data_IF_516500606348
#
_entry.id   IF_516500606348
#
_cell.length_a   1.000
_cell.length_b   1.000
_cell.length_c   1.000
_cell.angle_alpha   90.00
_cell.angle_beta   90.00
_cell.angle_gamma   90.00
#
_symmetry.space_group_name_H-M   'P 1'
#
loop_
_entity.id
_entity.type
_entity.pdbx_description
1 polymer ?
#
# COMPACT_ATOMS: atom_id res chain seq x y z
N UNK A 1 -0.12 2.58 -7.90
CA UNK A 1 -0.82 3.00 -9.03
C UNK A 1 -0.92 3.26 -10.47
N UNK A 2 -2.18 2.79 -11.01
CA UNK A 2 -1.18 2.85 -12.79
C UNK A 2 -1.84 3.99 -13.04
N UNK A 3 -0.25 3.76 -14.69
CA UNK A 3 -0.29 5.09 -15.47
C UNK A 3 -1.69 5.47 -15.77
N UNK A 4 -2.37 4.75 -15.74
CA UNK A 4 -4.05 5.30 -16.31
C UNK A 4 -4.69 6.16 -15.57
N UNK A 5 -4.46 5.49 -13.88
CA UNK A 5 -4.98 6.00 -13.15
C UNK A 5 -4.58 7.42 -13.00
N UNK A 6 -3.45 7.82 -12.72
CA UNK A 6 -2.37 8.97 -12.65
C UNK A 6 -3.05 10.02 -13.48
N UNK A 7 -3.09 9.58 -15.19
CA UNK A 7 -3.47 10.17 -15.94
C UNK A 7 -4.85 11.14 -15.72
N UNK A 8 -5.88 10.02 -15.41
CA UNK A 8 -7.15 10.55 -15.27
C UNK A 8 -7.33 10.95 -14.08
N UNK A 9 -6.34 11.33 -13.06
CA UNK A 9 -6.67 12.18 -11.64
C UNK A 9 -5.73 13.41 -12.02
N UNK A 10 -4.74 13.43 -13.27
CA UNK A 10 -4.55 14.78 -13.23
C UNK A 10 -5.12 15.62 -14.30
N UNK A 11 -5.80 14.62 -15.27
CA UNK A 11 -6.81 15.76 -16.17
C UNK A 11 -8.40 16.27 -15.39
N UNK A 12 -8.07 15.61 -14.09
CA UNK A 12 -9.23 16.06 -13.33
C UNK A 12 -8.95 16.98 -12.31
N UNK A 13 -7.96 16.65 -11.79
CA UNK A 13 -7.35 17.68 -10.86
C UNK A 13 -7.44 19.16 -11.48
N UNK A 14 -6.45 19.05 -13.03
CA UNK A 14 -5.93 19.91 -13.87
C UNK A 14 -7.04 20.88 -13.79
N UNK A 15 -8.59 19.75 -14.36
CA UNK A 15 -9.49 20.72 -15.00
C UNK A 15 -10.22 21.57 -14.14
N UNK A 16 -10.23 21.30 -12.59
CA UNK A 16 -10.63 22.06 -11.65
C UNK A 16 -9.82 23.12 -11.10
N UNK A 17 -8.22 22.93 -11.31
CA UNK A 17 -7.11 24.49 -11.32
C UNK A 17 -7.25 24.76 -12.19
N UNK A 18 -7.95 24.40 -13.72
CA UNK A 18 -8.11 25.93 -14.29
C UNK A 18 -9.39 26.64 -14.25
N UNK A 19 -10.28 26.39 -13.35
CA UNK A 19 -11.37 27.38 -13.13
C UNK A 19 -10.75 28.34 -11.83
N UNK A 20 -9.62 28.35 -11.46
CA UNK A 20 -9.01 29.23 -10.47
C UNK A 20 -8.71 30.67 -11.45
N UNK A 21 -8.95 31.95 -11.21
CA UNK A 21 -8.74 32.70 -12.16
C UNK A 21 -7.21 33.08 -12.30
N UNK A 22 -6.31 32.98 -11.02
CA UNK A 22 -4.74 32.92 -10.78
C UNK A 22 -4.01 31.69 -10.93
N UNK A 23 -4.62 30.85 -11.63
CA UNK A 23 -3.99 29.41 -12.06
C UNK A 23 -2.92 29.73 -13.25
N UNK A 24 -1.92 29.85 -13.23
CA UNK A 24 -1.25 29.67 -14.69
C UNK A 24 -0.64 28.30 -15.00
N UNK A 25 -1.10 28.17 -15.95
CA UNK A 25 -0.98 26.27 -16.37
C UNK A 25 0.50 25.95 -17.34
N UNK A 26 1.00 27.11 -17.51
CA UNK A 26 2.05 27.08 -18.34
C UNK A 26 2.87 26.52 -18.40
N UNK A 27 3.28 25.52 -17.01
CA UNK A 27 4.51 24.78 -16.21
C UNK A 27 4.06 23.28 -16.20
N UNK A 28 2.45 23.47 -15.79
CA UNK A 28 2.05 21.43 -14.99
C UNK A 28 1.75 20.67 -16.06
N UNK A 29 2.26 19.83 -16.35
CA UNK A 29 2.12 18.95 -17.32
C UNK A 29 2.24 17.39 -16.75
N UNK A 30 1.51 16.46 -16.89
CA UNK A 30 1.41 15.02 -16.53
C UNK A 30 2.25 14.72 -16.12
N UNK A 31 4.01 14.79 -16.65
CA UNK A 31 5.38 14.21 -16.25
C UNK A 31 5.37 14.72 -14.85
N UNK A 32 5.18 16.05 -14.73
CA UNK A 32 5.45 16.51 -13.52
C UNK A 32 4.57 16.25 -12.39
N UNK A 33 3.59 16.18 -13.17
CA UNK A 33 2.40 15.72 -11.41
C UNK A 33 3.05 14.19 -11.42
N UNK A 34 3.16 13.52 -12.09
CA UNK A 34 3.96 12.04 -11.50
C UNK A 34 5.44 12.11 -10.95
N UNK A 35 5.76 13.18 -11.04
CA UNK A 35 6.48 13.38 -9.88
C UNK A 35 6.81 13.61 -8.84
N UNK A 36 6.02 14.76 -8.89
CA UNK A 36 5.28 15.32 -7.49
C UNK A 36 4.19 14.13 -6.47
N UNK A 37 3.53 13.34 -7.11
CA UNK A 37 2.74 12.22 -6.33
C UNK A 37 3.80 11.43 -5.66
N UNK A 38 4.92 10.65 -6.84
CA UNK A 38 5.73 10.03 -6.30
C UNK A 38 6.91 10.51 -5.39
N UNK A 39 7.14 11.65 -5.13
CA UNK A 39 7.75 12.68 -4.38
C UNK A 39 6.62 12.57 -2.98
N UNK A 40 5.70 12.52 -2.52
CA UNK A 40 4.35 13.17 -2.05
C UNK A 40 4.03 11.75 -1.13
N UNK A 41 4.07 10.51 -2.30
CA UNK A 41 3.63 9.72 -1.39
C UNK A 41 4.76 8.58 -1.19
N UNK A 42 6.09 9.22 -1.29
CA UNK A 42 7.04 8.24 -0.80
C UNK A 42 7.89 9.12 0.38
N UNK A 43 6.81 10.24 0.79
CA UNK A 43 7.35 11.00 1.95
C UNK A 43 6.19 10.71 2.93
N UNK A 44 5.33 10.58 2.87
CA UNK A 44 3.99 10.88 3.71
C UNK A 44 3.93 9.61 4.28
N UNK A 45 3.29 10.13 5.72
CA UNK A 45 3.48 9.03 6.60
C UNK A 45 1.64 9.12 7.25
N UNK A 46 0.98 7.81 7.53
CA UNK A 46 -0.05 7.63 7.96
C UNK A 46 -0.52 7.82 9.46
N UNK A 47 -0.85 8.85 9.95
CA UNK A 47 -1.07 9.21 11.50
C UNK A 47 -1.94 8.66 12.01
N UNK A 48 -3.35 8.61 11.44
CA UNK A 48 -4.05 7.77 12.22
C UNK A 48 -5.60 8.17 11.26
N UNK A 49 -6.80 7.52 11.18
CA UNK A 49 -7.96 7.86 10.25
C UNK A 49 -8.79 9.16 10.41
N UNK A 50 -8.26 10.19 11.39
CA UNK A 50 -8.64 11.47 11.10
C UNK A 50 -8.10 12.19 10.03
N UNK A 51 -6.52 12.00 10.46
CA UNK A 51 -5.54 12.59 9.35
C UNK A 51 -5.39 12.48 8.31
N UNK A 52 -5.38 10.78 8.01
CA UNK A 52 -4.78 10.42 6.98
C UNK A 52 -3.38 9.77 6.66
N UNK A 53 -3.24 10.20 5.34
CA UNK A 53 -1.55 10.70 5.07
C UNK A 53 -1.24 11.75 4.96
N UNK A 54 0.09 12.46 5.53
CA UNK A 54 0.51 13.21 6.01
C UNK A 54 1.53 13.77 5.53
N UNK A 55 1.77 14.77 4.95
CA UNK A 55 3.78 15.50 4.51
C UNK A 55 4.32 16.06 5.71
N UNK A 56 5.09 15.44 7.15
CA UNK A 56 5.41 16.00 7.88
C UNK A 56 6.61 16.56 7.57
N UNK A 57 7.39 17.54 7.60
CA UNK A 57 8.67 18.59 7.14
C UNK A 57 9.57 17.89 8.51
N UNK A 58 10.73 17.56 8.20
CA UNK A 58 11.44 17.02 8.81
C UNK A 58 11.60 15.59 9.25
N UNK A 59 9.99 15.00 9.85
CA UNK A 59 9.96 13.45 10.04
C UNK A 59 10.60 12.51 8.91
N UNK A 60 10.77 13.03 7.86
CA UNK A 60 11.12 11.86 6.40
C UNK A 60 12.72 12.07 6.22
N UNK A 61 13.36 12.46 7.26
CA UNK A 61 14.69 12.59 7.12
C UNK A 61 14.77 10.67 7.35
N UNK A 62 14.23 10.63 8.35
CA UNK A 62 14.83 9.07 8.86
C UNK A 62 14.70 7.98 8.19
N UNK A 63 15.81 7.04 7.98
CA UNK A 63 15.67 5.87 7.32
C UNK A 63 14.72 5.01 7.61
N UNK A 64 14.36 3.85 6.69
CA UNK A 64 13.39 2.77 7.13
C UNK A 64 14.40 1.52 7.45
N UNK A 65 13.83 0.72 8.73
CA UNK A 65 14.33 -0.58 8.94
C UNK A 65 13.27 -1.37 9.19
N UNK A 66 13.20 -2.81 8.71
CA UNK A 66 12.52 -3.43 9.44
C UNK A 66 13.11 -4.25 10.38
N UNK A 67 13.95 -4.06 10.79
CA UNK A 67 14.51 -4.46 12.37
C UNK A 67 14.75 -3.88 13.68
N UNK A 68 14.59 -2.28 13.20
CA UNK A 68 14.97 -1.35 14.28
C UNK A 68 14.12 -0.16 13.67
N UNK A 69 13.47 0.09 14.68
CA UNK A 69 12.54 0.96 14.90
C UNK A 69 12.77 1.70 15.69
N UNK A 70 13.64 2.88 16.20
CA UNK A 70 13.97 3.79 17.13
C UNK A 70 13.17 4.92 17.21
N UNK A 71 12.25 5.58 16.06
CA UNK A 71 11.49 6.38 16.53
C UNK A 71 10.34 6.17 15.58
N UNK A 72 8.95 7.13 16.23
CA UNK A 72 7.66 6.66 15.86
C UNK A 72 6.96 8.32 15.59
N UNK A 73 6.41 8.78 14.87
CA UNK A 73 5.34 9.75 14.52
C UNK A 73 4.55 9.32 15.91
N UNK A 74 4.18 10.37 16.70
CA UNK A 74 2.40 10.45 17.54
C UNK A 74 1.41 11.61 17.04
N UNK A 75 0.22 11.73 17.07
CA UNK A 75 -0.22 13.34 17.84
C UNK A 75 -0.30 13.06 18.88
N UNK A 76 -0.35 13.60 19.28
CA UNK A 76 -0.52 14.30 20.68
C UNK A 76 -2.19 14.64 20.55
N UNK A 77 -3.12 13.66 21.36
CA UNK A 77 -4.49 13.83 21.42
C UNK A 77 -5.13 14.90 22.83
N UNK A 78 -5.29 16.29 22.34
CA UNK A 78 -6.26 17.10 22.97
C UNK A 78 -7.21 16.39 23.43
N UNK A 79 -7.30 15.82 24.76
CA UNK A 79 -8.36 15.22 25.19
C UNK A 79 -10.13 15.36 25.02
N UNK A 80 -10.33 16.65 24.08
CA UNK A 80 -11.50 17.19 23.93
C UNK A 80 -11.39 17.53 22.86
N UNK A 81 -11.44 16.67 21.46
CA UNK A 81 -11.61 17.32 20.04
C UNK A 81 -12.93 17.75 19.80
N UNK A 82 -13.24 19.24 19.77
CA UNK A 82 -14.30 19.43 18.68
C UNK A 82 -13.83 19.58 17.51
N UNK A 83 -14.48 19.16 16.90
CA UNK A 83 -14.01 18.37 15.06
C UNK A 83 -13.95 19.89 14.12
N UNK A 84 -14.01 20.94 15.02
CA UNK A 84 -13.55 22.08 14.06
C UNK A 84 -11.91 22.66 14.78
N UNK A 85 -11.17 22.34 15.58
CA UNK A 85 -9.99 22.46 16.65
C UNK A 85 -8.72 22.26 15.87
N UNK A 86 -8.77 21.88 14.37
CA UNK A 86 -7.33 21.82 13.93
C UNK A 86 -6.15 22.50 14.71
N UNK A 87 -6.29 23.30 15.51
CA UNK A 87 -4.78 24.22 15.49
C UNK A 87 -4.48 23.50 16.75
N UNK A 88 -4.82 22.76 17.60
CA UNK A 88 -4.21 21.74 18.56
C UNK A 88 -3.79 20.90 18.64
N UNK A 89 -3.23 20.37 17.64
CA UNK A 89 -2.87 18.75 17.30
C UNK A 89 -1.38 18.91 16.53
N UNK A 90 -0.87 18.56 17.94
CA UNK A 90 0.82 18.27 17.65
C UNK A 90 1.47 17.10 17.22
N UNK A 91 2.07 16.98 16.24
CA UNK A 91 3.03 15.39 15.39
C UNK A 91 4.20 15.11 16.39
N UNK A 92 4.09 14.73 16.81
CA UNK A 92 5.95 14.23 17.87
C UNK A 92 6.12 13.16 17.23
N UNK A 93 7.35 13.23 16.79
CA UNK A 93 8.72 11.79 16.86
C UNK A 93 9.28 11.49 17.83
N UNK A 94 8.65 10.63 18.44
CA UNK A 94 8.94 10.14 19.79
C UNK A 94 10.32 9.06 19.43
N UNK A 95 11.37 9.32 20.61
CA UNK A 95 12.34 8.10 20.29
C UNK A 95 11.57 7.04 21.39
N UNK A 96 11.54 5.49 20.74
CA UNK A 96 10.26 4.06 21.41
C UNK A 96 11.96 3.75 21.65
N UNK A 97 12.85 3.76 21.88
CA UNK A 97 14.13 2.95 22.56
C UNK A 97 15.39 3.80 22.71
N UNK A 98 16.40 3.51 23.49
CA UNK A 98 17.40 4.10 23.84
C UNK A 98 18.34 3.58 22.38
N UNK A 99 19.16 4.62 22.16
CA UNK A 99 20.18 4.41 20.41
C UNK A 99 21.42 4.92 21.27
N UNK A 100 22.15 4.35 20.90
CA UNK A 100 24.05 4.79 21.64
C UNK A 100 24.41 6.33 20.41
N UNK A 101 25.09 6.94 21.25
CA UNK A 101 25.51 8.04 20.62
C UNK A 101 26.36 8.02 18.98
N UNK A 102 26.04 8.80 18.31
CA UNK A 102 26.63 7.84 17.25
C UNK A 102 26.01 7.12 15.93
N UNK A 103 24.75 6.61 16.23
CA UNK A 103 24.38 6.04 15.70
C UNK A 103 22.95 6.26 14.95
N UNK A 104 22.96 6.00 13.93
CA UNK A 104 21.76 6.49 13.16
C UNK A 104 20.53 6.23 13.28
N UNK A 105 19.35 7.05 13.93
CA UNK A 105 17.80 6.75 14.04
C UNK A 105 17.10 6.14 12.78
N UNK A 106 16.27 4.97 13.15
CA UNK A 106 15.80 4.72 12.08
C UNK A 106 14.16 4.99 12.40
N UNK A 107 12.96 4.84 11.69
CA UNK A 107 11.90 4.83 11.80
C UNK A 107 11.46 3.22 10.61
N UNK A 108 9.91 3.33 10.95
CA UNK A 108 9.51 2.52 10.26
C UNK A 108 8.37 2.90 9.01
N UNK A 109 8.53 2.35 7.74
CA UNK A 109 7.53 2.51 7.03
C UNK A 109 6.65 1.85 6.92
N UNK A 110 6.44 0.86 7.73
CA UNK A 110 5.69 -0.03 7.99
C UNK A 110 5.93 -2.03 7.51
N UNK A 111 4.68 -2.46 7.42
CA UNK A 111 5.41 -4.06 6.80
C UNK A 111 5.76 -3.80 5.36
N UNK A 112 6.72 -3.59 4.79
CA UNK A 112 6.71 -3.46 3.18
C UNK A 112 7.39 -4.43 2.81
N UNK A 113 7.31 -5.57 2.11
CA UNK A 113 7.90 -5.98 1.05
C UNK A 113 9.14 -5.54 0.68
N UNK A 114 10.16 -6.05 0.06
CA UNK A 114 10.89 -5.65 -1.29
C UNK A 114 10.57 -4.96 -2.67
N UNK A 115 9.70 -5.78 -3.22
CA UNK A 115 9.06 -5.40 -4.17
C UNK A 115 8.29 -3.95 -3.44
N UNK A 116 7.49 -3.91 -2.84
CA UNK A 116 6.91 -2.48 -2.29
C UNK A 116 7.52 -1.53 -1.65
N UNK A 117 9.07 -1.67 -0.97
CA UNK A 117 9.87 -0.39 -1.09
C UNK A 117 10.56 0.04 -2.13
N UNK A 118 11.13 -0.84 -3.29
CA UNK A 118 11.79 -0.82 -4.44
C UNK A 118 10.63 0.15 -5.36
N UNK A 119 9.09 -0.07 -5.12
CA UNK A 119 8.26 0.71 -6.03
C UNK A 119 8.36 1.93 -5.72
N UNK A 120 8.24 2.11 -4.25
CA UNK A 120 7.41 3.35 -3.63
C UNK A 120 8.58 4.32 -3.09
N UNK A 121 9.81 3.59 -2.67
CA UNK A 121 10.78 4.50 -2.27
C UNK A 121 12.47 4.28 -2.79
N UNK A 122 12.75 3.12 -3.80
CA UNK A 122 13.73 3.09 -4.47
C UNK A 122 15.07 2.05 -4.32
N UNK A 123 14.27 1.77 -2.98
CA UNK A 123 15.37 0.11 -2.43
C UNK A 123 14.95 -0.55 -1.57
N UNK A 124 16.05 -1.52 -1.42
CA UNK A 124 15.39 -2.94 -0.92
C UNK A 124 16.22 -2.93 -0.08
N UNK A 125 15.86 -3.74 1.34
CA UNK A 125 16.47 -4.22 2.33
C UNK A 125 16.99 -5.32 2.63
N UNK A 126 18.46 -5.76 2.81
CA UNK A 126 18.71 -7.33 2.82
C UNK A 126 18.13 -7.86 4.33
N UNK A 127 18.14 -9.35 3.86
CA UNK A 127 17.14 -9.95 4.82
C UNK A 127 15.84 -9.29 5.48
N UNK A 128 14.79 -8.93 4.25
CA UNK A 128 14.03 -7.89 5.08
C UNK A 128 12.72 -9.37 5.25
N UNK A 129 11.99 -9.13 6.62
CA UNK A 129 11.75 -10.21 7.44
C UNK A 129 10.07 -10.17 6.48
N UNK A 130 9.89 -9.24 6.39
CA UNK A 130 8.70 -8.87 5.87
C UNK A 130 8.42 -9.35 4.06
N UNK A 131 9.66 -10.40 3.43
CA UNK A 131 9.43 -10.87 2.37
C UNK A 131 7.69 -11.54 1.65
N UNK A 132 6.99 -10.92 0.82
CA UNK A 132 6.25 -11.84 0.17
C UNK A 132 6.40 -11.08 -1.22
N UNK A 133 5.65 -12.50 -1.92
CA UNK A 133 4.95 -12.41 -3.29
C UNK A 133 3.98 -12.02 -3.35
N UNK A 134 3.11 -10.64 -3.73
CA UNK A 134 1.87 -10.55 -4.21
C UNK A 134 1.47 -11.91 -5.73
N UNK A 135 0.20 -12.14 -5.09
CA UNK A 135 -0.30 -13.43 -6.74
C UNK A 135 -1.50 -12.43 -7.07
N UNK A 136 -1.23 -12.16 -8.10
CA UNK A 136 -2.70 -11.36 -8.40
C UNK A 136 -3.62 -12.82 -9.90
N UNK A 137 -4.70 -12.54 -9.13
CA UNK A 137 -5.18 -13.94 -9.48
C UNK A 137 -6.93 -13.09 -10.28
N UNK A 138 -6.80 -13.36 -11.55
CA UNK A 138 -7.46 -12.18 -12.60
C UNK A 138 -9.06 -12.94 -12.42
N UNK A 139 -9.92 -12.16 -11.42
CA UNK A 139 -11.46 -13.02 -11.31
C UNK A 139 -12.19 -12.93 -12.55
N UNK A 140 -11.98 -12.56 -13.55
CA UNK A 140 -12.64 -12.33 -14.72
C UNK A 140 -12.82 -13.48 -15.78
N UNK A 141 -11.99 -14.73 -15.08
CA UNK A 141 -12.14 -15.63 -15.75
C UNK A 141 -12.84 -16.83 -15.06
N UNK A 142 -13.02 -16.51 -13.81
CA UNK A 142 -13.32 -17.51 -12.85
C UNK A 142 -15.10 -17.26 -12.47
N UNK A 143 -15.85 -18.60 -12.56
CA UNK A 143 -17.29 -18.33 -12.67
C UNK A 143 -17.28 -17.63 -10.62
N UNK A 144 -18.22 -16.71 -10.76
CA UNK A 144 -18.68 -16.71 -9.72
C UNK A 144 -19.51 -17.08 -9.06
N UNK A 145 -18.99 -17.70 -7.89
CA UNK A 145 -19.97 -18.52 -6.87
C UNK A 145 -20.94 -17.35 -5.66
N UNK A 146 -22.30 -16.78 -6.27
CA UNK A 146 -23.06 -16.59 -5.38
C UNK A 146 -23.21 -16.65 -3.99
N UNK A 147 -22.16 -17.73 -3.61
CA UNK A 147 -22.82 -18.14 -2.24
C UNK A 147 -21.12 -17.97 -1.25
N UNK A 148 -20.23 -17.80 -2.31
CA UNK A 148 -18.69 -17.51 -1.78
C UNK A 148 -18.68 -15.69 -1.54
N UNK A 149 -18.34 -15.42 -0.54
CA UNK A 149 -18.03 -13.98 -0.23
C UNK A 149 -17.24 -12.95 -1.13
N UNK A 150 -16.28 -11.91 -1.46
CA UNK A 150 -15.81 -11.50 -2.07
C UNK A 150 -14.00 -11.89 -1.85
N UNK A 151 -13.45 -12.46 -2.94
CA UNK A 151 -12.79 -12.75 -2.78
C UNK A 151 -11.76 -11.93 -3.16
N UNK A 152 -10.42 -11.89 -2.65
CA UNK A 152 -9.35 -10.70 -2.89
C UNK A 152 -8.79 -10.99 -4.00
N UNK A 153 -8.84 -10.16 -5.20
CA UNK A 153 -7.78 -10.37 -6.65
C UNK A 153 -6.33 -10.38 -5.86
N UNK A 154 -5.64 -10.04 -4.74
CA UNK A 154 -4.44 -9.86 -4.60
C UNK A 154 -4.31 -10.97 -3.37
N UNK A 155 -2.99 -11.62 -3.68
CA UNK A 155 -2.90 -13.09 -2.39
C UNK A 155 -1.64 -12.58 -2.26
N UNK A 156 -1.06 -12.94 -0.62
CA UNK A 156 0.36 -12.42 -0.25
C UNK A 156 1.05 -14.09 0.03
N UNK A 157 1.99 -14.43 -0.62
CA UNK A 157 3.41 -15.65 0.06
C UNK A 157 4.14 -14.94 -0.10
N UNK A 158 4.49 -15.25 2.03
CA UNK A 158 5.05 -14.86 2.46
C UNK A 158 7.13 -15.81 2.28
N UNK A 159 7.72 -15.03 2.06
CA UNK A 159 9.18 -15.82 2.26
C UNK A 159 9.80 -16.64 3.22
N UNK A 160 8.66 -17.07 4.92
CA UNK A 160 8.63 -17.97 5.26
C UNK A 160 7.96 -19.10 5.42
N UNK A 161 7.39 -18.70 4.03
CA UNK A 161 6.16 -20.27 3.41
C UNK A 161 5.20 -20.11 3.90
N UNK A 162 4.67 -19.08 4.90
CA UNK A 162 3.18 -18.68 4.78
C UNK A 162 2.17 -18.65 3.90
N UNK A 163 1.39 -19.16 3.67
CA UNK A 163 0.06 -18.30 2.54
C UNK A 163 -0.98 -17.64 3.24
N UNK A 164 -1.48 -16.88 2.77
CA UNK A 164 -2.86 -16.47 3.29
C UNK A 164 -3.53 -17.39 3.30
N UNK A 165 -4.80 -17.42 4.16
CA UNK A 165 -5.71 -18.62 4.22
C UNK A 165 -6.82 -18.71 3.18
N UNK A 166 -7.08 -17.33 2.71
CA UNK A 166 -8.18 -16.74 1.93
C UNK A 166 -7.85 -17.57 0.65
N UNK A 167 -6.44 -17.59 0.06
CA UNK A 167 -5.61 -17.91 -1.16
C UNK A 167 -6.01 -19.94 -0.96
N UNK A 168 -5.12 -20.42 0.24
CA UNK A 168 -5.40 -21.59 0.90
C UNK A 168 -7.28 -22.33 0.27
N UNK A 169 -7.93 -21.58 0.40
CA UNK A 169 -9.66 -22.01 0.54
C UNK A 169 -9.71 -21.57 -1.06
N UNK A 170 -9.42 -20.81 -1.37
CA UNK A 170 -9.46 -20.31 -2.89
C UNK A 170 -8.98 -21.08 -3.72
N UNK A 171 -8.04 -21.51 -3.98
CA UNK A 171 -7.40 -22.83 -4.52
C UNK A 171 -8.30 -24.26 -4.10
N UNK A 172 -8.08 -24.71 -2.96
CA UNK A 172 -9.32 -25.59 -2.73
C UNK A 172 -10.36 -25.67 -3.20
N UNK A 173 -11.00 -24.70 -3.17
CA UNK A 173 -12.13 -24.81 -3.92
C UNK A 173 -12.84 -25.07 -5.30
N UNK A 174 -11.25 -23.70 -6.41
CA UNK A 174 -11.17 -24.14 -7.45
C UNK A 174 -10.59 -25.43 -7.83
N UNK A 175 -9.80 -26.38 -7.43
CA UNK A 175 -9.42 -27.29 -7.19
C UNK A 175 -10.22 -28.55 -7.26
N UNK A 176 -11.79 -28.07 -6.30
CA UNK A 176 -12.31 -29.52 -6.07
C UNK A 176 -13.68 -29.38 -7.05
N UNK A 177 -13.74 -28.27 -7.07
CA UNK A 177 -14.73 -27.66 -8.86
C UNK A 177 -14.14 -28.09 -9.70
N UNK A 178 -13.04 -27.89 -10.20
CA UNK A 178 -11.97 -28.58 -11.07
C UNK A 178 -12.23 -29.86 -11.45
N UNK A 179 -11.74 -30.98 -10.55
CA UNK A 179 -12.00 -32.16 -10.06
C UNK A 179 -13.50 -32.61 -10.39
N UNK A 180 -14.48 -32.42 -9.96
CA UNK A 180 -15.23 -32.29 -10.35
C UNK A 180 -15.65 -32.30 -11.29
N UNK A 181 -15.43 -31.16 -12.12
CA UNK A 181 -16.05 -31.05 -13.54
C UNK A 181 -14.81 -32.05 -14.56
N UNK A 182 -13.76 -32.61 -14.12
CA UNK A 182 -13.13 -33.24 -14.75
C UNK A 182 -13.37 -34.66 -14.50
N UNK A 183 -14.10 -35.04 -13.57
CA UNK A 183 -14.68 -36.40 -13.50
C UNK A 183 -16.03 -36.78 -14.28
N UNK A 184 -17.18 -35.39 -14.38
CA UNK A 184 -18.22 -35.69 -14.95
C UNK A 184 -17.85 -35.45 -16.53
N UNK A 185 -17.22 -35.36 -16.92
CA UNK A 185 -16.53 -35.09 -18.73
C UNK A 185 -15.31 -36.14 -18.42
N UNK A 186 -15.07 -37.12 -17.70
CA UNK A 186 -14.19 -37.92 -17.77
C UNK A 186 -15.22 -39.27 -18.92
N UNK A 187 -16.52 -39.55 -18.40
CA UNK A 187 -17.23 -40.69 -19.15
C UNK A 187 -17.07 -40.16 -20.91
N UNK A 188 -16.83 -38.78 -21.37
CA UNK A 188 -16.65 -38.60 -22.88
C UNK A 188 -15.00 -38.59 -23.33
N UNK A 189 -14.34 -38.22 -22.35
CA UNK A 189 -12.71 -38.43 -23.14
C UNK A 189 -11.78 -39.97 -22.71
N UNK A 190 -13.57 -41.51 -23.06
CA UNK A 190 -12.78 -42.89 -23.02
C UNK A 190 -13.23 -43.28 -24.17
N UNK A 191 -13.82 -42.56 -24.90
CA UNK A 191 -14.48 -42.85 -26.15
C UNK A 191 -14.21 -42.09 -27.53
N UNK A 192 -12.59 -42.26 -27.76
CA UNK A 192 -11.48 -41.83 -29.28
C UNK A 192 -10.47 -42.68 -28.72
#
# INVERSE_FOLDING_TARGET
>A
MDDQSLADDFELGFGLLRKFPNFKSGYINLALYKIAVSIASSRAFYIDEYFGECLIPWADIFNHSTHQTHVKPYCSKSSERNAFDMDSSEIIMQSVCSVRKHRELFNTFGLQSNSSLLHKYGFCEFNNKNGFVSIHVPFRKLKRDKNLGAWSEMYEIYSDGRIEHDLVIFIGYHVSTYRSYAFSNKKEFILE
#
